data_IF_235016071459
#
_entry.id   IF_235016071459
#
_cell.length_a   1.000
_cell.length_b   1.000
_cell.length_c   1.000
_cell.angle_alpha   90.00
_cell.angle_beta   90.00
_cell.angle_gamma   90.00
#
_symmetry.space_group_name_H-M   'P 1'
#
loop_
_entity.id
_entity.type
_entity.pdbx_description
1 polymer ?
#
# COMPACT_ATOMS: atom_id res chain seq x y z
N UNK A 1 -22.43 2.76 -40.82
CA UNK A 1 -20.96 1.88 -40.76
C UNK A 1 -20.15 2.29 -39.88
N UNK A 2 -20.10 2.25 -38.73
CA UNK A 2 -19.76 2.14 -37.15
C UNK A 2 -18.59 1.40 -37.42
N UNK A 3 -17.39 2.40 -37.36
CA UNK A 3 -15.48 1.38 -37.41
C UNK A 3 -15.03 0.88 -36.03
N UNK A 4 -14.57 -0.20 -35.74
CA UNK A 4 -14.17 -1.22 -34.42
C UNK A 4 -13.28 -0.31 -33.82
N UNK A 5 -13.97 0.28 -32.48
CA UNK A 5 -12.98 0.46 -31.60
C UNK A 5 -11.94 0.15 -31.42
N UNK A 6 -11.00 0.54 -31.24
CA UNK A 6 -9.49 0.19 -31.24
C UNK A 6 -9.22 0.04 -29.41
N UNK A 7 -9.70 -0.88 -29.29
CA UNK A 7 -9.07 -0.96 -27.60
C UNK A 7 -7.60 -0.82 -27.52
N UNK A 8 -6.82 -0.79 -26.60
CA UNK A 8 -5.53 -0.11 -26.43
C UNK A 8 -4.55 -0.91 -26.68
N UNK A 9 -4.13 -0.45 -27.81
CA UNK A 9 -2.87 -1.51 -28.22
C UNK A 9 -1.29 -1.40 -28.08
N UNK A 10 -1.01 -2.78 -27.21
CA UNK A 10 -0.41 -2.56 -26.53
C UNK A 10 0.07 -3.38 -25.22
N UNK A 11 -1.00 -4.20 -25.09
CA UNK A 11 -0.66 -5.18 -23.88
C UNK A 11 0.45 -6.17 -24.56
N UNK A 12 1.20 -6.61 -23.42
CA UNK A 12 2.32 -7.29 -23.38
C UNK A 12 1.37 -9.25 -23.80
N UNK A 13 1.78 -9.94 -24.58
CA UNK A 13 1.29 -11.06 -24.97
C UNK A 13 0.59 -11.86 -24.17
N UNK A 14 1.08 -11.69 -23.06
CA UNK A 14 0.33 -12.25 -21.67
C UNK A 14 -0.42 -11.87 -20.48
N UNK A 15 -0.81 -10.47 -21.22
CA UNK A 15 -1.44 -9.82 -20.36
C UNK A 15 -0.52 -9.32 -18.71
N UNK A 16 -1.45 -8.67 -17.75
CA UNK A 16 -0.86 -8.38 -16.53
C UNK A 16 -1.63 -8.67 -15.48
N UNK A 17 -0.72 -9.17 -14.63
CA UNK A 17 -1.35 -9.38 -13.50
C UNK A 17 -0.51 -7.88 -12.21
N UNK A 18 -0.89 -8.66 -10.62
CA UNK A 18 -0.47 -7.86 -9.86
C UNK A 18 -0.08 -8.55 -8.47
N UNK A 19 0.80 -8.32 -8.10
CA UNK A 19 1.62 -8.67 -6.74
C UNK A 19 1.03 -7.68 -5.57
N UNK A 20 0.69 -7.80 -4.75
CA UNK A 20 0.51 -7.03 -3.21
C UNK A 20 1.23 -7.50 -1.98
N UNK A 21 2.62 -6.66 -1.96
CA UNK A 21 3.40 -7.53 -1.00
C UNK A 21 2.95 -6.49 0.35
N UNK A 22 2.48 -7.33 1.61
CA UNK A 22 2.03 -7.77 2.37
C UNK A 22 2.67 -8.18 3.72
N UNK A 23 3.94 -8.89 3.25
CA UNK A 23 4.95 -9.62 4.39
C UNK A 23 5.62 -9.04 5.49
N UNK A 24 5.68 -7.69 5.63
CA UNK A 24 6.42 -7.19 6.23
C UNK A 24 6.22 -6.69 7.35
N UNK A 25 7.31 -7.11 8.18
CA UNK A 25 7.18 -6.81 10.00
C UNK A 25 6.36 -5.16 10.78
N UNK A 26 7.03 -4.54 9.44
CA UNK A 26 6.54 -2.93 10.04
C UNK A 26 7.42 -2.62 11.28
N UNK A 27 8.60 -2.92 11.53
CA UNK A 27 9.21 -2.69 12.99
C UNK A 27 9.52 -1.37 13.01
N UNK A 28 9.43 -0.60 12.42
CA UNK A 28 9.65 1.31 12.63
C UNK A 28 8.17 1.83 13.05
N UNK A 29 6.90 1.10 12.62
CA UNK A 29 5.79 1.09 13.37
C UNK A 29 5.41 0.83 14.37
N UNK A 30 6.21 0.01 15.19
CA UNK A 30 6.17 -0.72 16.72
C UNK A 30 6.15 0.75 17.89
N UNK A 31 5.22 0.31 18.25
CA UNK A 31 4.32 -1.01 19.04
C UNK A 31 2.88 -1.30 18.43
N UNK A 32 2.51 -0.69 17.40
CA UNK A 32 1.38 -0.61 16.73
C UNK A 32 1.60 -2.09 16.01
N UNK A 33 2.48 -2.27 15.28
CA UNK A 33 2.40 -3.44 14.58
C UNK A 33 2.82 -5.01 15.41
N UNK A 34 3.04 -4.73 16.90
CA UNK A 34 3.06 -6.15 17.37
C UNK A 34 1.79 -7.01 17.34
N UNK A 35 1.06 -6.58 17.34
CA UNK A 35 -0.75 -7.04 17.48
C UNK A 35 -1.32 -7.24 16.12
N UNK A 36 -1.00 -6.48 15.22
CA UNK A 36 -1.69 -6.33 13.63
C UNK A 36 -0.33 -5.89 12.60
N UNK A 37 -0.69 -6.72 11.72
CA UNK A 37 0.14 -6.53 10.78
C UNK A 37 0.70 -5.57 9.73
N UNK A 38 1.10 -4.83 9.23
CA UNK A 38 1.37 -3.13 8.79
C UNK A 38 0.38 -3.22 7.81
N UNK A 39 0.55 -3.94 7.24
CA UNK A 39 -0.62 -4.21 5.98
C UNK A 39 -2.25 -3.85 6.02
N UNK A 40 -2.60 -4.21 7.71
CA UNK A 40 -4.15 -4.55 8.17
C UNK A 40 -4.27 -2.75 8.63
N UNK A 41 -3.25 -2.31 9.17
CA UNK A 41 -3.19 -0.97 10.19
C UNK A 41 -4.28 -0.22 9.34
N UNK A 42 -5.22 0.42 9.74
CA UNK A 42 -6.25 1.27 9.46
C UNK A 42 -5.81 2.79 8.71
N UNK A 43 -6.08 3.24 7.60
CA UNK A 43 -5.98 4.66 7.31
C UNK A 43 -7.20 5.21 6.73
N UNK A 44 -7.76 6.41 7.68
CA UNK A 44 -9.37 6.88 7.60
C UNK A 44 -10.32 5.57 7.57
N UNK A 45 -10.38 4.61 8.71
CA UNK A 45 -10.85 3.49 8.91
C UNK A 45 -10.86 2.06 7.82
N UNK A 46 -9.52 2.50 6.95
CA UNK A 46 -9.87 1.48 5.92
C UNK A 46 -8.35 0.87 5.87
N UNK A 47 -8.35 -0.49 6.31
CA UNK A 47 -7.11 -1.18 6.01
C UNK A 47 -5.89 -0.73 4.82
N UNK A 48 -4.88 -0.38 5.37
CA UNK A 48 -3.98 -0.08 4.03
C UNK A 48 -3.81 -1.29 2.86
N UNK A 49 -4.07 -2.50 3.24
CA UNK A 49 -3.99 -3.71 2.54
C UNK A 49 -5.45 -3.74 1.12
N UNK A 50 -6.72 -3.10 2.14
CA UNK A 50 -8.07 -2.66 1.58
C UNK A 50 -7.84 -2.22 0.19
N UNK A 51 -7.38 -0.89 0.67
CA UNK A 51 -6.99 0.34 -0.13
C UNK A 51 -5.83 0.11 -1.10
N UNK A 52 -5.25 -0.80 -1.51
CA UNK A 52 -4.09 -1.60 -2.16
C UNK A 52 -4.96 -2.25 -3.20
N UNK A 53 -5.75 -3.19 -3.12
CA UNK A 53 -6.96 -4.10 -3.59
C UNK A 53 -8.11 -3.14 -4.24
N UNK A 54 -8.55 -2.33 -3.02
CA UNK A 54 -9.41 -1.53 -4.21
C UNK A 54 -8.91 -0.35 -5.35
N UNK A 55 -7.27 -0.25 -5.39
CA UNK A 55 -6.49 0.46 -6.13
C UNK A 55 -6.33 -0.34 -7.52
N UNK A 56 -6.32 -1.55 -7.16
CA UNK A 56 -6.27 -2.40 -8.17
C UNK A 56 -7.42 -2.74 -9.01
N UNK A 57 -8.33 -2.82 -8.09
CA UNK A 57 -9.86 -3.34 -8.87
C UNK A 57 -10.33 -2.19 -9.61
N UNK A 58 -9.81 -0.79 -8.88
CA UNK A 58 -9.82 -0.26 -10.05
C UNK A 58 -9.48 0.47 -11.65
N UNK A 59 -8.21 -0.94 -11.86
CA UNK A 59 -7.41 -0.81 -13.31
C UNK A 59 -7.99 -2.32 -13.31
N UNK A 60 -9.20 -3.02 -12.94
CA UNK A 60 -9.96 -3.96 -14.00
C UNK A 60 -8.93 -5.40 -13.47
N UNK A 61 -8.26 -5.43 -12.24
CA UNK A 61 -7.35 -6.55 -11.89
C UNK A 61 -8.13 -7.16 -10.33
N UNK A 62 -8.72 -8.01 -10.85
CA UNK A 62 -9.53 -8.57 -9.37
C UNK A 62 -9.49 -10.23 -9.36
N UNK A 63 -9.31 -10.58 -8.19
CA UNK A 63 -9.85 -12.00 -8.13
C UNK A 63 -8.05 -13.05 -7.87
N UNK A 64 -7.99 -14.34 -7.45
CA UNK A 64 -7.33 -14.95 -7.39
C UNK A 64 -6.44 -15.23 -8.39
N UNK A 65 -6.77 -15.26 -9.69
CA UNK A 65 -6.29 -15.31 -11.06
C UNK A 65 -5.47 -14.29 -11.57
N UNK A 66 -5.84 -12.86 -11.58
CA UNK A 66 -5.04 -11.45 -11.35
C UNK A 66 -5.20 -10.89 -10.14
N UNK A 67 -4.64 -11.02 -8.86
CA UNK A 67 -4.43 -10.53 -7.94
C UNK A 67 -3.44 -11.36 -7.27
N UNK A 68 -2.19 -11.36 -6.55
CA UNK A 68 -1.71 -12.17 -5.50
C UNK A 68 -1.46 -10.93 -4.64
N UNK A 69 -1.33 -11.85 -3.09
CA UNK A 69 -0.74 -10.96 -2.19
C UNK A 69 0.81 -12.37 -1.32
N UNK A 70 1.27 -11.84 -0.94
CA UNK A 70 2.21 -12.31 -0.12
C UNK A 70 2.47 -12.20 1.23
N UNK A 71 2.56 -13.11 2.25
CA UNK A 71 1.84 -13.34 3.52
C UNK A 71 3.12 -13.56 4.25
N UNK A 72 3.82 -12.99 5.37
CA UNK A 72 4.51 -13.46 6.25
C UNK A 72 4.47 -13.51 8.16
N UNK A 73 4.77 -12.31 8.54
CA UNK A 73 4.53 -11.48 9.50
C UNK A 73 3.21 -11.34 9.93
N UNK A 74 2.43 -11.95 11.48
CA UNK A 74 1.44 -12.19 11.63
C UNK A 74 0.38 -12.71 10.37
N UNK A 75 1.24 -13.37 9.75
CA UNK A 75 0.41 -13.75 7.92
C UNK A 75 -0.69 -14.71 8.55
N UNK A 76 -1.55 -14.81 9.27
CA UNK A 76 -2.89 -15.13 9.20
C UNK A 76 -3.76 -14.44 9.27
N UNK A 77 -3.46 -13.35 9.92
CA UNK A 77 -4.44 -11.86 9.58
C UNK A 77 -4.43 -11.76 8.23
N UNK A 78 -3.49 -11.43 7.95
CA UNK A 78 -3.44 -11.17 6.10
C UNK A 78 -4.19 -12.16 5.23
N UNK A 79 -4.21 -13.72 5.86
CA UNK A 79 -4.86 -14.66 4.75
C UNK A 79 -6.17 -14.13 4.92
N UNK A 80 -7.24 -14.41 6.67
CA UNK A 80 -8.12 -14.27 6.83
C UNK A 80 -8.58 -13.19 6.19
N UNK A 81 -7.85 -11.68 6.10
CA UNK A 81 -8.53 -10.25 5.30
C UNK A 81 -8.79 -10.39 4.06
N UNK A 82 -7.80 -11.24 3.58
CA UNK A 82 -7.62 -11.33 1.84
C UNK A 82 -8.87 -12.26 1.34
N UNK A 83 -9.06 -13.24 1.85
CA UNK A 83 -9.82 -14.04 1.88
C UNK A 83 -10.09 -14.72 0.38
N UNK A 84 -10.96 -14.72 0.12
CA UNK A 84 -11.27 -15.51 -1.64
C UNK A 84 -10.40 -14.20 -2.65
N UNK A 85 -10.45 -13.31 -1.98
CA UNK A 85 -10.11 -12.04 -3.45
C UNK A 85 -9.03 -11.72 -3.91
N UNK A 86 -7.61 -12.38 -3.28
CA UNK A 86 -6.60 -13.01 -4.04
C UNK A 86 -5.71 -14.04 -3.88
N UNK A 87 -5.13 -14.54 -4.99
CA UNK A 87 -4.06 -15.60 -4.57
C UNK A 87 -2.77 -15.55 -3.56
N UNK A 88 -2.94 -16.24 -2.42
CA UNK A 88 -2.31 -16.27 -1.56
C UNK A 88 -0.95 -16.78 -1.31
N UNK A 89 0.41 -16.24 -1.19
CA UNK A 89 1.57 -16.64 -1.52
C UNK A 89 2.23 -16.56 -0.18
N UNK A 90 2.12 -17.57 1.08
CA UNK A 90 2.53 -17.70 2.70
C UNK A 90 3.89 -17.88 2.66
N UNK A 91 4.71 -16.90 3.35
CA UNK A 91 6.29 -17.25 3.74
C UNK A 91 6.39 -17.68 5.29
N UNK A 92 6.38 -19.23 5.09
CA UNK A 92 6.70 -19.86 6.55
C UNK A 92 7.76 -19.26 7.40
N UNK A 93 9.03 -19.02 6.76
CA UNK A 93 10.11 -19.07 7.32
C UNK A 93 10.34 -17.67 7.23
N UNK A 94 9.72 -16.83 7.64
CA UNK A 94 9.78 -15.29 7.28
C UNK A 94 9.81 -14.99 6.27
N UNK A 95 9.63 -13.42 6.33
CA UNK A 95 9.52 -12.14 4.95
C UNK A 95 10.84 -12.36 4.02
N UNK A 96 10.33 -12.52 2.64
CA UNK A 96 12.12 -12.74 1.62
C UNK A 96 12.04 -11.79 0.98
N UNK A 97 11.28 -10.50 1.32
CA UNK A 97 11.41 -9.04 0.91
C UNK A 97 10.66 -9.51 -0.81
N UNK A 98 11.09 -7.83 -0.70
CA UNK A 98 10.29 -7.63 -2.00
C UNK A 98 10.54 -8.28 -3.28
N UNK A 99 12.01 -8.26 -3.69
CA UNK A 99 12.14 -9.40 -4.83
C UNK A 99 12.02 -10.94 -4.55
N UNK A 100 12.24 -11.51 -3.68
CA UNK A 100 11.93 -12.79 -2.96
C UNK A 100 10.46 -13.06 -3.24
N UNK A 101 9.91 -12.02 -2.45
CA UNK A 101 8.21 -12.39 -2.07
C UNK A 101 7.60 -12.89 -3.72
N UNK A 102 8.69 -11.69 -4.96
CA UNK A 102 8.05 -11.67 -6.17
C UNK A 102 8.13 -12.83 -7.27
N UNK A 103 9.35 -13.44 -6.30
CA UNK A 103 10.30 -14.27 -7.09
C UNK A 103 9.66 -15.96 -6.62
N UNK A 104 8.74 -16.05 -5.66
CA UNK A 104 7.92 -17.00 -5.28
C UNK A 104 6.96 -17.22 -5.71
N UNK A 105 6.36 -15.49 -6.32
CA UNK A 105 5.35 -15.98 -7.72
C UNK A 105 5.29 -16.05 -8.48
N UNK A 106 6.59 -16.29 -9.20
CA UNK A 106 6.85 -16.43 -10.79
C UNK A 106 6.24 -17.75 -11.64
N UNK A 107 5.59 -18.76 -10.89
CA UNK A 107 4.96 -19.88 -11.35
C UNK A 107 3.30 -19.40 -11.55
N UNK A 108 3.11 -18.66 -10.73
CA UNK A 108 1.91 -17.97 -10.88
C UNK A 108 1.51 -16.86 -12.14
N UNK A 109 2.34 -16.28 -11.86
CA UNK A 109 2.84 -15.11 -12.95
C UNK A 109 2.62 -15.37 -14.26
N UNK A 110 3.27 -16.66 -14.40
CA UNK A 110 3.18 -17.47 -15.89
C UNK A 110 3.36 -16.18 -17.04
N UNK A 111 4.56 -15.59 -17.25
CA UNK A 111 4.95 -15.04 -18.66
C UNK A 111 4.32 -13.52 -18.20
N UNK A 112 3.38 -13.18 -17.53
CA UNK A 112 2.81 -11.60 -17.89
C UNK A 112 3.73 -10.70 -16.79
N UNK A 113 3.16 -9.80 -17.51
CA UNK A 113 4.03 -8.55 -16.91
C UNK A 113 2.83 -8.04 -15.28
N UNK A 114 3.92 -7.84 -14.56
CA UNK A 114 3.30 -7.20 -13.05
C UNK A 114 3.45 -6.46 -12.22
N UNK A 115 2.60 -5.90 -12.13
CA UNK A 115 2.08 -4.52 -11.13
C UNK A 115 2.70 -4.71 -9.96
N UNK A 116 3.54 -4.40 -9.30
CA UNK A 116 3.78 -4.79 -7.75
C UNK A 116 3.47 -3.42 -6.76
N UNK A 117 3.03 -3.60 -6.20
CA UNK A 117 2.12 -2.42 -5.07
C UNK A 117 2.75 -3.40 -3.50
N UNK A 118 3.01 -1.95 -2.82
CA UNK A 118 3.37 -1.90 -1.47
C UNK A 118 1.76 -1.91 -0.89
N UNK A 119 2.24 -2.99 -0.08
CA UNK A 119 0.39 -2.81 1.14
C UNK A 119 0.60 -1.44 1.53
N UNK A 120 1.57 -1.35 2.64
CA UNK A 120 1.99 -0.13 3.29
C UNK A 120 1.91 1.62 2.94
N UNK A 121 1.82 1.57 1.23
CA UNK A 121 1.66 2.57 0.83
C UNK A 121 0.53 4.09 0.86
N UNK A 122 0.67 4.71 1.52
CA UNK A 122 -1.19 5.68 1.30
C UNK A 122 -0.71 6.43 -0.07
N UNK A 123 -1.54 6.30 -0.99
CA UNK A 123 -2.07 7.00 -1.78
C UNK A 123 -2.94 7.75 -1.99
N UNK A 124 -3.35 9.36 -2.44
CA UNK A 124 -4.42 9.90 -2.58
C UNK A 124 -4.14 10.93 -3.69
N UNK A 125 -5.15 10.66 -4.97
CA UNK A 125 -5.05 12.12 -5.61
C UNK A 125 -6.78 12.78 -5.41
N UNK A 126 -6.52 13.88 -5.34
CA UNK A 126 -8.07 14.51 -5.50
C UNK A 126 -8.87 14.61 -6.98
N UNK A 127 -8.00 14.57 -7.69
CA UNK A 127 -8.41 14.43 -9.39
C UNK A 127 -8.80 12.92 -9.64
N UNK A 128 -8.81 12.05 -9.02
CA UNK A 128 -8.32 10.96 -9.95
C UNK A 128 -9.19 9.85 -8.82
N UNK A 129 -9.94 8.42 -8.87
CA UNK A 129 -10.36 7.96 -7.68
C UNK A 129 -9.01 6.41 -7.95
N UNK A 130 -8.94 5.75 -6.43
CA UNK A 130 -8.44 4.66 -6.77
C UNK A 130 -8.22 3.77 -7.99
N UNK A 131 -7.20 3.62 -8.73
CA UNK A 131 -7.02 2.84 -10.10
C UNK A 131 -6.42 3.30 -11.36
N UNK A 132 -7.72 4.50 -11.59
CA UNK A 132 -7.37 5.88 -12.40
C UNK A 132 -5.98 6.94 -12.08
N UNK A 133 -6.03 6.76 -10.87
CA UNK A 133 -4.79 7.54 -10.03
C UNK A 133 -3.31 7.02 -10.28
N UNK A 134 -3.10 5.54 -10.75
CA UNK A 134 -2.13 4.98 -11.04
C UNK A 134 -1.81 4.36 -12.43
N UNK A 135 -2.85 4.37 -13.37
CA UNK A 135 -2.81 3.73 -14.64
C UNK A 135 -2.21 4.41 -16.03
N UNK A 136 -1.75 5.73 -15.30
CA UNK A 136 0.12 6.00 -15.88
C UNK A 136 0.81 4.99 -16.49
N UNK A 137 1.47 4.34 -14.99
CA UNK A 137 2.05 2.99 -15.13
C UNK A 137 1.40 2.12 -16.43
N UNK A 138 0.07 1.72 -16.89
CA UNK A 138 -0.15 0.77 -17.84
C UNK A 138 0.13 1.16 -18.84
N UNK A 139 -0.20 3.07 -19.42
CA UNK A 139 -0.43 3.25 -20.37
C UNK A 139 0.39 2.99 -21.61
N UNK A 140 0.25 2.17 -22.37
CA UNK A 140 1.63 1.85 -23.59
C UNK A 140 2.52 1.80 -23.23
N UNK A 141 2.65 0.40 -22.37
CA UNK A 141 3.94 -0.43 -21.77
C UNK A 141 3.71 -0.96 -23.08
N UNK A 142 5.69 -0.90 -22.81
CA UNK A 142 6.33 -1.79 -23.98
C UNK A 142 6.15 -3.06 -23.83
N UNK A 143 6.17 -3.91 -22.24
CA UNK A 143 6.35 -5.06 -22.27
C UNK A 143 7.60 -5.71 -21.71
N UNK A 144 8.96 -4.40 -22.10
CA UNK A 144 10.13 -4.71 -21.65
C UNK A 144 10.72 -4.23 -20.93
N UNK A 145 10.21 -2.48 -20.72
CA UNK A 145 10.57 -1.47 -19.65
C UNK A 145 10.02 -1.37 -18.24
N UNK A 146 11.06 -0.92 -17.19
CA UNK A 146 10.51 -1.13 -15.59
C UNK A 146 9.86 0.45 -15.89
N UNK A 147 8.60 0.54 -14.99
CA UNK A 147 8.40 1.74 -14.40
C UNK A 147 7.86 1.86 -13.05
N UNK A 148 8.46 2.87 -12.67
CA UNK A 148 8.50 3.20 -11.00
C UNK A 148 7.28 4.42 -11.06
N UNK A 149 6.15 4.28 -9.99
CA UNK A 149 5.31 5.23 -9.81
C UNK A 149 6.42 6.36 -8.88
N UNK A 150 6.55 7.58 -9.01
CA UNK A 150 7.37 8.22 -8.38
C UNK A 150 6.65 9.61 -8.01
N UNK A 151 7.13 10.44 -6.71
CA UNK A 151 7.07 11.97 -7.22
C UNK A 151 7.98 12.49 -6.41
N UNK A 152 8.58 13.81 -7.11
CA UNK A 152 9.99 14.77 -7.27
C UNK A 152 10.33 14.72 -5.69
N UNK A 153 11.46 14.19 -5.74
CA UNK A 153 11.77 13.91 -4.37
C UNK A 153 12.70 15.62 -4.07
N UNK A 154 12.54 16.53 -2.72
CA UNK A 154 13.23 17.17 -2.19
C UNK A 154 14.37 17.38 -2.54
N UNK A 155 15.55 16.47 -2.44
CA UNK A 155 16.41 16.53 -3.28
C UNK A 155 17.16 15.33 -4.16
N UNK A 156 16.72 16.36 -5.32
CA UNK A 156 16.87 15.20 -6.88
C UNK A 156 17.69 14.02 -6.48
N UNK A 157 19.21 14.14 -5.54
CA UNK A 157 20.12 13.78 -5.91
C UNK A 157 20.63 12.58 -4.74
N UNK A 158 19.61 12.82 -3.89
CA UNK A 158 19.69 12.01 -2.67
C UNK A 158 19.31 10.74 -3.15
N UNK A 159 20.33 9.54 -2.39
CA UNK A 159 20.66 8.29 -2.07
C UNK A 159 19.14 7.95 -2.02
N UNK A 160 18.37 6.93 -3.15
CA UNK A 160 17.33 6.43 -3.34
C UNK A 160 16.21 6.51 -4.43
N UNK A 161 16.68 7.55 -5.08
CA UNK A 161 15.98 8.01 -5.99
C UNK A 161 15.97 7.91 -7.39
N UNK A 162 15.06 7.70 -7.98
CA UNK A 162 15.49 7.24 -9.58
C UNK A 162 14.93 8.67 -10.68
N UNK A 163 16.07 9.44 -11.23
CA UNK A 163 15.26 9.74 -11.91
C UNK A 163 14.90 11.42 -11.35
N UNK A 164 15.64 11.59 -9.86
CA UNK A 164 14.95 12.89 -9.27
C UNK A 164 13.93 12.54 -8.29
N UNK A 165 13.24 11.11 -8.55
CA UNK A 165 11.71 10.79 -7.78
C UNK A 165 11.82 10.15 -7.00
N UNK A 166 11.67 10.29 -5.46
CA UNK A 166 10.98 9.22 -4.53
C UNK A 166 9.70 8.04 -4.92
N UNK A 167 10.34 6.64 -4.70
CA UNK A 167 9.41 5.80 -5.46
C UNK A 167 8.03 5.48 -4.81
N UNK A 168 7.09 5.27 -4.98
CA UNK A 168 5.56 5.83 -3.92
C UNK A 168 4.75 4.43 -4.35
N UNK A 169 5.51 3.55 -4.31
CA UNK A 169 4.78 2.20 -3.44
C UNK A 169 4.11 1.50 -4.56
N UNK A 170 4.26 1.70 -5.86
CA UNK A 170 3.74 0.99 -7.28
C UNK A 170 5.17 0.84 -8.20
N UNK A 171 5.23 -0.78 -8.92
CA UNK A 171 5.81 -0.55 -10.51
C UNK A 171 5.54 -1.76 -10.86
N UNK A 172 6.09 -1.14 -11.84
CA UNK A 172 5.58 -2.15 -13.56
C UNK A 172 6.69 -2.82 -13.45
N UNK A 173 6.67 -4.36 -13.83
CA UNK A 173 8.17 -5.06 -14.17
C UNK A 173 7.82 -6.05 -15.02
N UNK A 174 8.77 -6.07 -16.63
CA UNK A 174 8.37 -7.30 -17.27
C UNK A 174 8.70 -8.22 -16.63
N UNK A 175 8.23 -9.66 -17.76
CA UNK A 175 8.18 -10.79 -17.54
C UNK A 175 10.04 -10.87 -17.34
N UNK A 176 10.97 -11.02 -18.55
CA UNK A 176 12.04 -11.23 -18.48
C UNK A 176 12.93 -10.82 -16.97
N UNK A 177 12.63 -9.57 -16.21
CA UNK A 177 13.21 -9.66 -15.71
C UNK A 177 12.75 -10.30 -13.61
N UNK A 178 11.46 -11.15 -14.01
CA UNK A 178 10.79 -11.90 -13.17
C UNK A 178 10.84 -13.04 -13.42
N UNK A 179 11.28 -13.52 -14.21
CA UNK A 179 11.43 -14.88 -14.55
C UNK A 179 12.80 -15.53 -13.64
N UNK A 180 13.58 -14.53 -13.68
CA UNK A 180 14.88 -15.20 -12.94
C UNK A 180 15.13 -14.82 -11.90
N UNK A 181 14.28 -14.24 -10.92
CA UNK A 181 14.19 -13.80 -9.33
C UNK A 181 13.74 -15.15 -8.51
N UNK A 182 14.92 -15.57 -7.79
CA UNK A 182 14.53 -16.51 -6.63
C UNK A 182 13.99 -16.24 -5.58
N UNK A 183 13.52 -17.35 -4.77
CA UNK A 183 12.63 -17.06 -4.09
C UNK A 183 13.22 -17.25 -2.71
N UNK A 184 14.33 -16.14 -2.43
CA UNK A 184 14.86 -15.83 -1.44
C UNK A 184 15.26 -14.50 -1.20
N UNK A 185 15.80 -13.80 0.08
CA UNK A 185 15.51 -12.82 0.52
C UNK A 185 15.94 -11.88 -0.23
N UNK A 186 15.61 -10.63 -0.64
CA UNK A 186 16.34 -9.78 -1.47
C UNK A 186 15.06 -8.51 -1.79
N UNK A 187 15.77 -7.77 -2.32
CA UNK A 187 15.10 -6.35 -2.40
C UNK A 187 15.00 -6.33 -4.24
N UNK A 188 13.94 -5.59 -4.65
CA UNK A 188 13.20 -5.31 -6.11
C UNK A 188 14.50 -3.98 -6.67
N UNK A 189 14.87 -2.89 -5.63
CA UNK A 189 15.68 -2.64 -5.73
C UNK A 189 17.13 -2.40 -6.32
N UNK A 190 17.85 -3.50 -5.61
CA UNK A 190 18.74 -3.67 -6.36
C UNK A 190 19.07 -5.22 -7.46
N UNK A 191 17.61 -6.22 -6.98
CA UNK A 191 17.60 -7.14 -8.05
C UNK A 191 17.10 -6.58 -9.62
N UNK A 192 16.35 -5.91 -9.73
CA UNK A 192 15.26 -5.33 -10.85
C UNK A 192 15.88 -3.92 -11.64
N UNK A 193 15.27 -2.84 -10.09
CA UNK A 193 15.33 -1.17 -10.86
C UNK A 193 16.86 -0.94 -10.99
N UNK A 194 17.57 -0.74 -9.90
CA UNK A 194 19.40 -0.27 -10.10
C UNK A 194 19.72 -1.03 -11.68
N UNK A 195 19.66 -2.53 -11.68
CA UNK A 195 19.79 -2.91 -13.26
C UNK A 195 19.46 -2.23 -14.71
N UNK A 196 17.99 -2.18 -13.96
CA UNK A 196 17.23 -1.51 -15.14
C UNK A 196 17.59 0.25 -15.73
N UNK A 197 17.86 0.64 -14.53
CA UNK A 197 18.06 2.17 -14.75
C UNK A 197 19.21 2.09 -15.45
N UNK A 198 20.50 1.63 -15.09
CA UNK A 198 21.84 1.40 -15.74
C UNK A 198 22.12 1.13 -16.94
N UNK A 199 20.98 0.57 -17.69
CA UNK A 199 20.66 -0.22 -18.72
C UNK A 199 19.67 1.36 -19.99
N UNK A 200 18.91 1.94 -19.08
CA UNK A 200 18.44 2.80 -19.59
C UNK A 200 16.82 2.31 -20.04
N UNK A 201 16.36 1.40 -18.88
CA UNK A 201 14.99 0.84 -19.36
C UNK A 201 14.54 0.29 -18.35
N UNK A 202 14.29 1.81 -17.64
CA UNK A 202 13.78 2.55 -16.42
C UNK A 202 13.03 3.86 -16.30
N UNK A 203 11.94 3.94 -16.06
CA UNK A 203 11.05 5.20 -16.30
C UNK A 203 10.37 5.09 -15.35
N UNK A 204 10.55 6.34 -14.26
CA UNK A 204 9.63 7.55 -13.72
C UNK A 204 8.15 7.54 -14.20
N UNK A 205 7.29 7.30 -13.97
CA UNK A 205 5.74 7.67 -14.40
C UNK A 205 5.51 8.81 -12.69
N UNK A 206 5.29 10.38 -13.26
CA UNK A 206 4.95 11.31 -11.97
C UNK A 206 3.69 10.68 -11.22
N UNK A 207 3.64 10.62 -10.17
CA UNK A 207 2.51 10.56 -9.58
C UNK A 207 2.29 12.10 -8.72
N UNK A 208 0.95 12.49 -9.09
CA UNK A 208 0.51 14.15 -8.86
C UNK A 208 -0.22 14.23 -7.09
N UNK A 209 -0.69 12.95 -6.89
CA UNK A 209 -1.01 12.93 -5.47
C UNK A 209 -0.44 13.11 -4.23
N UNK A 210 -1.14 12.79 -3.06
CA UNK A 210 -0.14 12.55 -1.90
C UNK A 210 -0.09 11.41 -1.93
N UNK A 211 1.53 10.96 -1.42
CA UNK A 211 1.86 10.15 -0.92
C UNK A 211 2.60 9.90 0.33
N UNK A 212 2.21 9.26 1.22
CA UNK A 212 2.46 8.79 2.91
C UNK A 212 3.26 7.30 2.72
N UNK A 213 4.61 6.96 2.58
CA UNK A 213 5.07 5.74 3.58
C UNK A 213 4.73 5.69 4.82
N UNK A 214 3.60 4.94 5.29
CA UNK A 214 2.86 5.11 6.91
C UNK A 214 3.85 4.23 7.47
N UNK A 215 5.60 4.27 7.37
CA UNK A 215 6.58 3.40 8.33
C UNK A 215 6.60 4.05 9.97
N UNK A 216 6.46 5.01 9.95
CA UNK A 216 6.57 5.32 11.71
C UNK A 216 4.96 5.43 11.83
N UNK A 217 4.88 5.72 13.82
CA UNK A 217 3.60 6.05 14.29
C UNK A 217 3.53 7.60 13.63
N UNK A 218 4.22 8.86 13.11
CA UNK A 218 4.19 9.91 12.69
C UNK A 218 3.53 10.67 11.43
N UNK A 219 4.14 9.57 10.54
CA UNK A 219 3.68 9.21 9.17
C UNK A 219 2.44 8.33 9.28
N UNK A 220 2.40 7.37 10.03
CA UNK A 220 0.92 7.11 10.12
C UNK A 220 -0.36 8.12 10.86
N UNK A 221 -0.03 8.88 11.77
CA UNK A 221 -1.41 9.71 12.20
C UNK A 221 -1.32 10.55 10.80
N UNK A 222 0.10 10.94 10.17
CA UNK A 222 -0.26 12.10 9.04
C UNK A 222 -1.15 11.90 7.89
N UNK A 223 -1.07 10.25 7.68
CA UNK A 223 -1.50 9.78 6.44
C UNK A 223 -3.26 9.39 7.30
N UNK A 224 -3.49 9.10 8.22
CA UNK A 224 -4.95 9.55 8.90
C UNK A 224 -5.48 10.42 8.74
N UNK A 225 -4.70 11.81 9.47
CA UNK A 225 -5.56 13.21 8.86
C UNK A 225 -5.50 13.43 7.75
N UNK A 226 -4.92 13.15 6.92
CA UNK A 226 -5.06 13.85 5.37
C UNK A 226 -6.56 12.92 5.08
N UNK A 227 -6.62 11.58 5.60
CA UNK A 227 -7.83 10.79 5.31
C UNK A 227 -9.15 11.35 5.45
N UNK A 228 -8.76 12.23 6.76
CA UNK A 228 -9.74 13.08 7.87
C UNK A 228 -10.16 14.13 6.67
N UNK A 229 -9.24 14.78 6.44
CA UNK A 229 -9.25 15.78 6.28
C UNK A 229 -9.42 17.17 6.76
N UNK A 230 -10.54 18.40 7.02
CA UNK A 230 -10.27 18.99 7.99
C UNK A 230 -11.21 19.33 8.77
N UNK A 231 -12.12 18.16 8.49
CA UNK A 231 -12.98 17.26 9.85
C UNK A 231 -12.52 16.35 10.05
N UNK A 232 -12.85 15.44 11.57
CA UNK A 232 -13.29 14.30 11.80
C UNK A 232 -13.69 13.33 11.18
N UNK A 233 -13.08 12.22 10.65
CA UNK A 233 -13.49 11.15 10.20
C UNK A 233 -14.23 9.83 11.68
N UNK A 234 -15.51 10.06 11.43
CA UNK A 234 -15.87 8.91 12.73
C UNK A 234 -16.66 7.82 12.13
N UNK A 235 -16.03 6.66 12.60
CA UNK A 235 -17.07 5.46 11.90
C UNK A 235 -18.78 5.25 12.16
N UNK A 236 -19.94 4.71 11.36
CA UNK A 236 -21.02 5.55 12.14
C UNK A 236 -20.98 4.51 13.12
N UNK A 237 -20.34 3.32 13.21
CA UNK A 237 -21.13 2.44 14.53
C UNK A 237 -20.35 2.55 15.70
N UNK A 238 -19.11 4.47 15.82
CA UNK A 238 -18.72 4.39 16.73
C UNK A 238 -19.64 5.33 17.93
N UNK A 239 -19.25 5.54 19.28
CA UNK A 239 -20.13 5.77 20.04
C UNK A 239 -19.10 7.54 20.54
N UNK A 240 -19.24 8.74 20.05
CA UNK A 240 -18.81 9.76 20.57
C UNK A 240 -19.50 10.55 21.34
N UNK A 241 -19.33 10.38 22.57
CA UNK A 241 -19.86 11.79 23.60
C UNK A 241 -19.61 12.83 24.29
N UNK A 242 -18.12 12.69 23.73
CA UNK A 242 -17.13 13.47 24.59
C UNK A 242 -16.48 14.65 22.96
N UNK A 243 -15.54 15.32 22.91
CA UNK A 243 -14.89 16.09 21.67
C UNK A 243 -14.14 15.21 20.92
N UNK A 244 -13.90 15.75 19.45
CA UNK A 244 -13.63 14.85 18.55
C UNK A 244 -13.07 15.99 17.42
N UNK A 245 -11.70 16.28 17.35
CA UNK A 245 -11.55 17.44 16.10
C UNK A 245 -10.53 16.80 15.68
N UNK A 246 -10.51 16.80 14.31
CA UNK A 246 -9.88 16.37 13.17
C UNK A 246 -8.93 15.26 13.21
N UNK A 247 -9.59 14.21 13.57
CA UNK A 247 -9.23 12.94 14.35
C UNK A 247 -10.21 11.78 13.48
N UNK A 248 -9.38 10.49 13.48
CA UNK A 248 -9.97 9.24 13.33
C UNK A 248 -10.46 8.57 14.40
N UNK A 249 -12.16 8.05 14.05
CA UNK A 249 -12.55 7.24 15.22
C UNK A 249 -13.22 6.05 14.44
N UNK A 250 -12.36 4.45 14.75
CA UNK A 250 -12.56 3.39 14.03
C UNK A 250 -13.84 2.93 14.34
N UNK A 251 -14.46 1.90 13.77
CA UNK A 251 -15.81 0.64 14.37
C UNK A 251 -15.82 0.28 15.44
N UNK A 252 -16.83 0.71 15.97
CA UNK A 252 -17.03 0.15 17.48
C UNK A 252 -16.45 1.05 18.32
N UNK A 253 -15.59 2.05 18.29
CA UNK A 253 -15.04 2.88 19.31
C UNK A 253 -16.19 3.84 19.82
N UNK A 254 -15.56 3.94 21.50
CA UNK A 254 -16.16 4.64 22.63
C UNK A 254 -15.56 5.74 22.74
N UNK A 255 -15.71 7.41 22.54
CA UNK A 255 -14.98 8.17 23.29
C UNK A 255 -15.86 9.05 23.80
N UNK A 256 -15.51 9.16 25.21
CA UNK A 256 -16.15 9.94 26.37
C UNK A 256 -15.51 11.20 26.96
N UNK A 257 -14.35 11.26 26.73
CA UNK A 257 -13.09 12.27 26.57
C UNK A 257 -12.92 12.92 25.22
N UNK A 258 -11.92 13.83 25.18
CA UNK A 258 -11.44 14.64 24.15
C UNK A 258 -10.67 13.88 23.02
N UNK A 259 -10.96 14.15 22.26
CA UNK A 259 -9.42 13.73 20.86
C UNK A 259 -9.41 14.95 20.03
N UNK A 260 -8.43 14.98 19.89
CA UNK A 260 -7.96 16.01 18.84
C UNK A 260 -6.68 15.42 18.19
N UNK A 261 -6.85 15.71 16.60
CA UNK A 261 -5.41 15.12 15.69
C UNK A 261 -4.96 13.80 16.14
N UNK A 262 -6.04 13.08 16.36
CA UNK A 262 -5.84 11.75 17.14
C UNK A 262 -6.14 10.48 16.13
N UNK A 263 -5.77 9.43 16.23
CA UNK A 263 -6.45 7.93 15.79
C UNK A 263 -6.90 7.31 16.83
N UNK A 264 -8.27 7.23 16.90
CA UNK A 264 -8.96 5.66 17.85
C UNK A 264 -9.13 4.97 16.78
N UNK A 265 -8.46 3.80 17.01
CA UNK A 265 -8.64 2.33 16.83
C UNK A 265 -10.18 1.61 17.14
N UNK A 266 -10.45 0.74 15.40
CA UNK A 266 -11.46 0.33 16.13
C UNK A 266 -11.37 -0.74 17.73
N UNK A 267 -13.11 -0.35 18.33
CA UNK A 267 -13.10 -0.93 19.37
C UNK A 267 -12.17 -0.03 20.42
N UNK A 268 -11.61 0.54 20.26
CA UNK A 268 -10.92 1.48 20.90
C UNK A 268 -11.61 2.68 21.99
N UNK A 269 -11.29 2.82 23.36
CA UNK A 269 -11.99 3.35 24.32
C UNK A 269 -11.19 4.70 24.66
N UNK A 270 -11.55 6.04 25.01
CA UNK A 270 -11.04 6.91 25.61
C UNK A 270 -12.14 7.19 26.69
N UNK A 271 -11.93 7.70 28.07
CA UNK A 271 -12.56 7.62 29.10
C UNK A 271 -13.03 8.99 29.54
N UNK A 272 -14.18 9.46 29.98
CA UNK A 272 -14.42 10.56 30.45
C UNK A 272 -13.33 11.20 31.73
N UNK A 273 -12.99 12.47 30.33
CA UNK A 273 -11.65 12.89 31.30
C UNK A 273 -10.24 13.09 30.47
N UNK A 274 -10.18 12.36 29.85
CA UNK A 274 -9.18 11.88 29.08
C UNK A 274 -8.65 13.01 28.01
N UNK A 275 -7.54 13.19 27.64
CA UNK A 275 -7.46 14.03 26.86
C UNK A 275 -6.83 13.47 25.44
N UNK A 276 -6.50 12.82 24.64
CA UNK A 276 -5.69 12.68 23.45
C UNK A 276 -5.55 13.16 22.22
N UNK A 277 -4.20 14.26 22.24
CA UNK A 277 -3.39 15.11 21.06
C UNK A 277 -2.20 14.32 20.38
N UNK A 278 -2.05 14.18 19.25
CA UNK A 278 -1.40 13.64 18.10
C UNK A 278 -1.09 12.43 18.76
N UNK A 279 -1.91 11.56 19.17
CA UNK A 279 -1.51 9.71 19.78
C UNK A 279 -2.44 9.26 18.89
N UNK A 280 -2.18 7.44 18.81
CA UNK A 280 -2.44 6.44 18.19
C UNK A 280 -3.26 5.71 19.65
N UNK A 281 -4.31 5.78 20.05
CA UNK A 281 -5.00 4.94 20.55
C UNK A 281 -5.36 3.36 20.05
N UNK A 282 -5.13 2.59 20.64
CA UNK A 282 -5.45 0.85 20.17
C UNK A 282 -6.85 0.31 20.54
N UNK A 283 -7.35 -0.97 20.40
CA UNK A 283 -8.16 -1.03 21.12
C UNK A 283 -7.88 -1.97 22.63
N UNK A 284 -6.54 -1.94 22.61
CA UNK A 284 -6.13 -2.52 23.93
C UNK A 284 -5.37 -2.03 25.11
N UNK A 285 -6.15 0.11 24.62
CA UNK A 285 -5.75 0.68 25.96
C UNK A 285 -4.48 1.32 24.98
N UNK A 286 -3.72 0.78 24.51
CA UNK A 286 -2.12 1.30 24.47
C UNK A 286 -2.08 2.47 23.54
N UNK A 287 -1.98 3.80 23.82
CA UNK A 287 -1.10 5.05 23.57
C UNK A 287 -0.12 5.35 22.74
N UNK A 288 0.23 5.68 21.71
CA UNK A 288 1.39 5.84 20.74
C UNK A 288 1.88 6.97 20.54
N UNK A 289 2.27 7.91 21.58
CA UNK A 289 2.60 9.79 20.43
C UNK A 289 3.16 9.17 19.37
N UNK A 290 3.08 10.26 18.23
CA UNK A 290 2.87 10.24 17.07
C UNK A 290 4.36 11.63 16.62
N UNK A 291 4.97 11.92 18.01
CA UNK A 291 5.73 13.08 17.64
C UNK A 291 7.14 12.19 18.30
#
# INVERSE_FOLDING_TARGET
MSGPDAGPTGAPAGGICAVVLAAGEGTRLRPLTERVPKALCPVGNVPLLDRALARLAGLGLTGPETVAVNASYLGEQVVEQVGTRAHLSVEPDGPLGTAGGVGRLRDWIAGRGVLVGNADAYLADPAAPPGPDIAALLHDWDGDSVRLLGRPAPDPTAPGTFDGHVFTGFSLLPWRLVRDLPPVFGDLVRAVWRPAEADGRLTVVPYPGTFVDTGTPADYLAANLHAAGDDSLVDPTASVTGGCHRSVVGAGATVAGEVTRSVVWPGATVDAGERLHEVIRTATGLTVPAA
#
